data_IF_919692086169
#
_entry.id   IF_919692086169
#
_cell.length_a   1.000
_cell.length_b   1.000
_cell.length_c   1.000
_cell.angle_alpha   90.00
_cell.angle_beta   90.00
_cell.angle_gamma   90.00
#
_symmetry.space_group_name_H-M   'P 1'
#
loop_
_entity.id
_entity.type
_entity.pdbx_description
1 polymer ?
#
# COMPACT_ATOMS: atom_id res chain seq x y z
N UNK A 1 -9.86 -26.97 16.05
CA UNK A 1 -10.56 -26.36 15.03
C UNK A 1 -9.90 -26.57 13.84
N UNK A 2 -10.99 -27.32 13.08
CA UNK A 2 -10.63 -27.25 11.60
C UNK A 2 -10.42 -25.86 10.87
N UNK A 3 -9.19 -25.38 9.77
CA UNK A 3 -9.01 -25.06 9.50
C UNK A 3 -10.09 -23.84 8.50
N UNK A 4 -10.49 -22.54 8.88
CA UNK A 4 -11.09 -22.17 8.05
C UNK A 4 -11.38 -22.00 6.70
N UNK A 5 -12.38 -22.74 5.85
CA UNK A 5 -12.42 -23.03 4.82
C UNK A 5 -12.17 -21.16 4.35
N UNK A 6 -10.93 -21.07 3.31
CA UNK A 6 -10.98 -20.09 2.80
C UNK A 6 -12.03 -19.96 1.88
N UNK A 7 -13.50 -18.65 2.25
CA UNK A 7 -14.08 -18.56 1.12
C UNK A 7 -14.33 -17.88 0.06
N UNK A 8 -14.32 -18.44 -1.07
CA UNK A 8 -14.18 -18.59 -2.68
C UNK A 8 -14.46 -17.02 -2.74
N UNK A 9 -13.73 -16.39 -3.48
CA UNK A 9 -13.52 -15.18 -4.28
C UNK A 9 -14.78 -14.86 -4.90
N UNK A 10 -15.77 -13.81 -5.22
CA UNK A 10 -17.02 -13.63 -5.51
C UNK A 10 -16.52 -14.10 -6.92
N UNK A 11 -17.34 -14.85 -7.84
CA UNK A 11 -17.77 -14.62 -9.28
C UNK A 11 -17.73 -13.29 -9.90
N UNK A 12 -16.79 -12.72 -10.62
CA UNK A 12 -16.46 -11.67 -11.20
C UNK A 12 -16.12 -11.59 -12.52
N UNK A 13 -17.18 -11.58 -13.29
CA UNK A 13 -17.23 -11.52 -15.21
C UNK A 13 -17.07 -10.31 -15.53
N UNK A 14 -16.08 -9.78 -15.70
CA UNK A 14 -15.06 -8.32 -16.47
C UNK A 14 -15.34 -8.33 -18.01
N UNK A 15 -15.22 -7.64 -18.96
CA UNK A 15 -14.62 -7.59 -20.32
C UNK A 15 -13.99 -6.37 -19.98
N UNK A 16 -12.45 -6.54 -20.70
CA UNK A 16 -11.80 -5.31 -20.78
C UNK A 16 -11.62 -4.99 -22.25
N UNK A 17 -12.50 -3.63 -22.97
CA UNK A 17 -12.26 -3.09 -23.86
C UNK A 17 -11.14 -2.30 -24.18
N UNK A 18 -10.61 -1.84 -23.40
CA UNK A 18 -9.87 -0.81 -23.02
C UNK A 18 -8.86 -0.79 -21.90
N UNK A 19 -7.49 -0.48 -21.72
CA UNK A 19 -6.70 -0.58 -20.95
C UNK A 19 -6.16 0.84 -21.07
N UNK A 20 -6.13 1.89 -20.16
CA UNK A 20 -5.42 3.28 -20.09
C UNK A 20 -4.07 3.26 -18.79
N UNK A 21 -3.26 3.72 -19.48
CA UNK A 21 -1.93 4.14 -18.28
C UNK A 21 -1.78 5.26 -18.11
N UNK A 22 -1.90 5.91 -16.97
CA UNK A 22 -1.87 7.32 -16.89
C UNK A 22 -0.25 7.36 -16.10
N UNK A 23 0.58 8.35 -16.24
CA UNK A 23 1.98 8.60 -15.45
C UNK A 23 2.31 10.00 -15.74
N UNK A 24 1.95 10.50 -13.92
CA UNK A 24 2.25 11.84 -13.38
C UNK A 24 2.94 11.87 -12.44
N UNK A 25 3.96 13.03 -12.65
CA UNK A 25 5.04 13.76 -11.99
C UNK A 25 5.08 15.32 -11.94
N UNK A 26 5.44 15.07 -10.26
CA UNK A 26 5.53 16.86 -9.87
C UNK A 26 7.43 16.48 -8.95
N UNK A 27 7.69 17.41 -9.95
CA UNK A 27 9.26 17.32 -9.72
C UNK A 27 9.66 18.74 -8.90
N UNK A 28 9.02 19.19 -8.13
CA UNK A 28 9.05 20.10 -7.08
C UNK A 28 8.39 19.82 -5.74
N UNK A 29 7.96 18.83 -5.57
CA UNK A 29 7.62 18.09 -3.85
C UNK A 29 8.46 18.70 -2.88
N UNK A 30 7.68 19.11 -1.55
CA UNK A 30 8.55 19.07 -0.36
C UNK A 30 9.23 17.96 -0.29
N UNK A 31 10.80 17.67 0.21
CA UNK A 31 11.62 16.60 0.09
C UNK A 31 11.00 15.74 1.36
N UNK A 32 10.80 14.14 1.38
CA UNK A 32 10.97 13.64 1.76
C UNK A 32 11.48 12.42 2.03
N UNK A 33 12.16 12.46 3.44
CA UNK A 33 13.45 11.86 4.08
C UNK A 33 13.18 10.28 4.73
N UNK A 34 13.66 9.70 3.37
CA UNK A 34 13.50 7.78 4.40
C UNK A 34 15.13 7.55 4.59
N UNK A 35 16.02 6.37 5.25
CA UNK A 35 16.85 5.65 5.18
C UNK A 35 17.20 5.43 3.61
N UNK A 36 16.12 5.25 2.58
CA UNK A 36 16.53 4.94 1.66
C UNK A 36 16.59 6.56 0.31
N UNK A 37 17.09 7.39 1.35
CA UNK A 37 17.60 9.00 0.70
C UNK A 37 16.17 10.16 0.92
N UNK A 38 16.89 10.86 0.11
CA UNK A 38 15.84 12.51 -0.06
C UNK A 38 15.03 11.75 -1.44
N UNK A 39 13.99 11.98 -1.68
CA UNK A 39 13.09 12.12 -2.31
C UNK A 39 12.69 13.67 -2.72
N UNK A 40 12.64 13.69 -4.13
CA UNK A 40 12.60 15.16 -4.62
C UNK A 40 11.64 15.13 -5.76
N UNK A 41 11.05 14.01 -5.93
CA UNK A 41 9.74 13.86 -7.03
C UNK A 41 9.19 12.87 -6.36
N UNK A 42 8.03 13.31 -7.17
CA UNK A 42 6.81 12.48 -6.25
C UNK A 42 5.85 12.04 -7.89
N UNK A 43 5.30 10.38 -7.58
CA UNK A 43 5.14 9.74 -9.11
C UNK A 43 4.04 9.63 -9.04
N UNK A 44 3.27 9.11 -9.95
CA UNK A 44 1.69 8.47 -9.55
C UNK A 44 1.62 7.47 -10.83
N UNK A 45 1.29 6.05 -10.89
CA UNK A 45 1.29 5.16 -12.38
C UNK A 45 -0.43 4.94 -12.11
N UNK A 46 -1.14 5.15 -12.78
CA UNK A 46 -2.84 5.04 -12.59
C UNK A 46 -3.33 4.43 -13.90
N UNK A 47 -3.91 3.10 -13.46
CA UNK A 47 -4.63 2.39 -14.13
C UNK A 47 -5.68 2.48 -14.48
N UNK A 48 -6.46 2.67 -15.38
CA UNK A 48 -7.91 2.61 -16.25
C UNK A 48 -8.48 1.07 -16.67
N UNK A 49 -9.27 0.54 -16.36
CA UNK A 49 -9.78 -0.82 -17.62
C UNK A 49 -11.13 -0.16 -17.36
N UNK A 50 -11.58 -0.30 -18.69
CA UNK A 50 -13.29 0.00 -19.28
C UNK A 50 -13.06 -1.42 -20.02
N UNK A 51 -15.16 -1.37 -20.20
CA UNK A 51 -15.64 -2.18 -20.69
C UNK A 51 -16.01 -1.63 -21.81
N UNK A 52 -16.70 -1.88 -23.03
CA UNK A 52 -17.24 -1.55 -24.15
C UNK A 52 -18.95 -0.65 -23.52
N UNK A 53 -19.50 -1.37 -22.47
CA UNK A 53 -20.76 -0.84 -22.40
C UNK A 53 -20.38 0.37 -21.27
N UNK A 54 -19.39 1.10 -20.79
CA UNK A 54 -19.41 1.97 -19.89
C UNK A 54 -18.59 1.91 -18.59
N UNK A 55 -18.72 1.05 -18.69
CA UNK A 55 -18.06 0.90 -16.89
C UNK A 55 -16.73 0.88 -16.90
N UNK A 56 -15.93 1.38 -15.68
CA UNK A 56 -14.34 1.35 -15.86
C UNK A 56 -13.95 0.87 -14.20
N UNK A 57 -12.73 0.64 -13.85
CA UNK A 57 -12.36 0.83 -12.77
C UNK A 57 -11.01 1.44 -12.78
N UNK A 58 -10.02 1.71 -11.67
CA UNK A 58 -9.12 2.10 -11.27
C UNK A 58 -8.00 1.46 -10.51
N UNK A 59 -7.02 1.69 -10.37
CA UNK A 59 -5.93 0.80 -10.02
C UNK A 59 -4.65 1.53 -9.97
N UNK A 60 -3.88 1.55 -8.86
CA UNK A 60 -2.59 2.43 -8.74
C UNK A 60 -1.45 0.83 -9.00
N UNK A 61 -0.51 1.12 -9.72
CA UNK A 61 0.90 0.65 -10.01
C UNK A 61 1.93 1.34 -8.99
N UNK A 62 2.59 0.37 -7.90
CA UNK A 62 3.84 0.99 -7.47
C UNK A 62 4.41 1.80 -8.21
N UNK A 63 5.41 3.07 -8.03
CA UNK A 63 6.39 3.78 -9.03
C UNK A 63 7.03 4.69 -8.42
N UNK A 64 7.33 4.42 -6.65
CA UNK A 64 7.74 5.92 -6.28
C UNK A 64 9.20 5.78 -6.39
N UNK A 65 10.32 4.56 -6.75
CA UNK A 65 11.22 4.68 -7.23
C UNK A 65 11.51 3.40 -8.88
N UNK A 66 12.66 3.54 -9.70
CA UNK A 66 13.41 5.03 -9.15
C UNK A 66 13.09 5.78 -9.70
N UNK A 67 13.69 6.88 -10.07
CA UNK A 67 12.98 8.47 -10.45
C UNK A 67 11.99 8.13 -11.64
N UNK A 68 12.63 7.40 -12.64
CA UNK A 68 11.78 6.56 -13.83
C UNK A 68 10.63 5.82 -13.90
N UNK A 69 10.85 5.26 -12.32
CA UNK A 69 9.96 4.12 -12.29
C UNK A 69 8.59 3.95 -12.90
N UNK A 70 8.04 5.12 -12.55
CA UNK A 70 5.99 5.08 -13.30
C UNK A 70 6.45 5.19 -14.82
N UNK A 71 6.99 5.72 -15.26
CA UNK A 71 7.29 5.31 -16.91
C UNK A 71 7.59 4.03 -17.07
N UNK A 72 8.77 3.44 -16.46
CA UNK A 72 9.31 2.05 -16.92
C UNK A 72 7.79 0.88 -16.63
N UNK A 73 7.22 1.23 -15.56
CA UNK A 73 5.81 0.39 -15.14
C UNK A 73 4.98 0.73 -16.46
N UNK A 74 4.54 1.79 -16.71
CA UNK A 74 3.98 1.74 -17.48
C UNK A 74 4.25 1.73 -19.26
N UNK A 75 5.28 1.33 -19.71
CA UNK A 75 5.96 0.84 -20.80
C UNK A 75 5.84 -1.21 -20.65
N UNK A 76 5.83 -1.61 -19.12
CA UNK A 76 5.37 -3.15 -19.40
C UNK A 76 4.04 -3.35 -19.73
N UNK A 77 3.31 -2.11 -18.59
CA UNK A 77 1.72 -2.71 -18.89
C UNK A 77 1.43 -2.54 -20.54
N UNK A 78 1.77 -1.62 -21.44
CA UNK A 78 1.21 -1.33 -22.70
C UNK A 78 2.24 -2.55 -23.79
N UNK A 79 3.20 -2.64 -23.34
CA UNK A 79 3.82 -3.32 -23.93
C UNK A 79 3.63 -5.22 -23.93
N UNK A 80 3.82 -5.40 -22.59
CA UNK A 80 3.51 -6.89 -22.23
C UNK A 80 2.56 -7.24 -21.75
N UNK A 81 1.67 -6.35 -20.83
CA UNK A 81 0.60 -7.20 -20.38
C UNK A 81 -0.94 -6.52 -20.77
N UNK A 82 -0.93 -5.23 -21.26
CA UNK A 82 -2.21 -5.08 -22.07
C UNK A 82 -2.39 -5.72 -23.00
N UNK A 83 -1.51 -6.29 -24.22
CA UNK A 83 -1.93 -6.75 -25.47
C UNK A 83 -2.24 -8.54 -25.12
N UNK A 84 -2.28 -9.29 -23.72
CA UNK A 84 -2.70 -10.19 -22.78
C UNK A 84 -3.97 -10.52 -22.43
N UNK A 85 -4.38 -9.12 -22.26
CA UNK A 85 -5.70 -8.44 -21.34
C UNK A 85 -6.83 -7.59 -22.23
N UNK A 86 -6.68 -7.35 -23.30
CA UNK A 86 -7.35 -6.54 -23.98
C UNK A 86 -7.95 -7.23 -25.00
N UNK A 87 -9.44 -7.08 -25.21
CA UNK A 87 -10.43 -8.36 -26.39
C UNK A 87 -10.78 -9.35 -25.27
N UNK A 88 -10.15 -9.26 -23.74
CA UNK A 88 -11.65 -10.56 -23.27
C UNK A 88 -12.06 -10.34 -22.22
N UNK A 89 -12.72 -11.33 -22.00
CA UNK A 89 -13.93 -11.52 -20.72
C UNK A 89 -13.69 -11.93 -19.85
N UNK A 90 -12.95 -12.08 -18.75
CA UNK A 90 -12.10 -12.73 -17.33
C UNK A 90 -13.25 -13.01 -16.58
N UNK A 91 -13.54 -14.35 -16.84
CA UNK A 91 -14.78 -15.19 -15.63
C UNK A 91 -14.13 -15.06 -14.20
N UNK A 92 -12.77 -15.11 -13.84
CA UNK A 92 -12.59 -14.84 -12.93
C UNK A 92 -11.27 -14.01 -12.65
N UNK A 93 -11.57 -12.81 -11.81
CA UNK A 93 -9.90 -12.16 -11.46
C UNK A 93 -8.65 -12.63 -11.32
N UNK A 94 -8.82 -13.91 -9.67
CA UNK A 94 -7.46 -14.23 -9.66
C UNK A 94 -6.84 -15.38 -10.36
N UNK A 95 -8.04 -15.76 -11.40
CA UNK A 95 -7.37 -17.02 -11.95
C UNK A 95 -6.34 -16.49 -13.53
N UNK A 96 -7.30 -15.22 -13.61
CA UNK A 96 -6.44 -14.29 -15.01
C UNK A 96 -4.89 -13.34 -14.54
N UNK A 97 -4.91 -13.31 -13.10
CA UNK A 97 -3.67 -13.05 -12.27
C UNK A 97 -2.67 -13.82 -12.71
N UNK A 98 -2.97 -15.26 -12.30
CA UNK A 98 -2.25 -16.13 -12.12
C UNK A 98 -1.75 -16.68 -13.29
N UNK A 99 -2.53 -16.58 -14.51
CA UNK A 99 -2.02 -16.71 -15.97
C UNK A 99 -1.27 -15.86 -16.28
N UNK A 100 -1.45 -14.57 -15.58
CA UNK A 100 -0.44 -13.76 -16.63
C UNK A 100 0.88 -13.16 -15.89
N UNK A 101 0.61 -13.73 -14.52
CA UNK A 101 2.15 -14.23 -14.00
C UNK A 101 2.96 -15.71 -14.31
N UNK A 102 2.54 -16.50 -14.64
CA UNK A 102 2.46 -17.59 -15.26
C UNK A 102 3.38 -16.82 -17.03
N UNK A 103 2.40 -16.06 -17.30
CA UNK A 103 2.95 -15.61 -19.08
C UNK A 103 4.36 -14.67 -18.68
N UNK A 104 4.64 -14.03 -17.70
CA UNK A 104 5.61 -13.08 -17.82
C UNK A 104 7.12 -13.58 -16.74
N UNK A 105 6.75 -15.55 -16.47
CA UNK A 105 7.68 -15.91 -16.09
C UNK A 105 9.06 -15.76 -17.00
N UNK A 106 9.15 -15.92 -18.22
CA UNK A 106 10.05 -15.82 -19.25
C UNK A 106 10.70 -14.11 -18.69
N UNK A 107 10.40 -13.36 -19.07
CA UNK A 107 10.84 -12.34 -18.88
C UNK A 107 10.96 -12.14 -17.69
N UNK A 108 10.85 -11.91 -15.99
CA UNK A 108 11.20 -12.20 -15.13
C UNK A 108 12.44 -12.86 -15.17
N UNK A 109 12.47 -14.19 -15.67
CA UNK A 109 14.38 -15.26 -15.72
C UNK A 109 15.24 -14.20 -16.69
N UNK A 110 14.70 -13.42 -17.57
CA UNK A 110 15.55 -12.91 -18.96
C UNK A 110 15.81 -11.61 -18.49
N UNK A 111 15.13 -10.81 -18.03
CA UNK A 111 15.26 -9.19 -17.29
C UNK A 111 15.70 -9.08 -16.21
N UNK A 112 15.32 -9.90 -14.98
CA UNK A 112 15.78 -9.73 -13.42
C UNK A 112 14.95 -8.89 -12.46
N UNK A 113 13.71 -9.15 -13.48
CA UNK A 113 12.60 -7.56 -12.48
C UNK A 113 11.44 -8.05 -12.46
N UNK A 114 11.50 -8.74 -11.27
CA UNK A 114 10.50 -9.18 -10.32
C UNK A 114 9.51 -7.92 -9.59
N UNK A 115 10.19 -7.34 -9.33
CA UNK A 115 9.29 -6.17 -8.65
C UNK A 115 8.86 -5.57 -9.48
N UNK A 116 8.88 -4.81 -10.55
CA UNK A 116 8.31 -3.99 -11.84
C UNK A 116 7.18 -4.78 -12.42
N UNK A 117 7.42 -6.12 -12.38
CA UNK A 117 6.26 -6.75 -13.02
C UNK A 117 5.38 -7.26 -12.03
N UNK A 118 5.44 -7.63 -10.87
CA UNK A 118 4.63 -7.65 -9.79
C UNK A 118 3.51 -6.72 -9.71
N UNK A 119 4.69 -5.42 -9.03
CA UNK A 119 3.57 -3.93 -9.87
C UNK A 119 2.36 -3.58 -10.66
N UNK A 120 3.06 -3.85 -12.05
CA UNK A 120 2.24 -3.77 -13.03
C UNK A 120 0.87 -4.84 -12.65
N UNK A 121 1.18 -6.11 -12.31
CA UNK A 121 0.21 -7.23 -12.58
C UNK A 121 -0.59 -6.43 -11.34
N UNK A 122 0.02 -6.56 -10.07
CA UNK A 122 -1.02 -5.95 -8.76
C UNK A 122 -1.79 -4.55 -9.54
N UNK A 123 -1.55 -3.70 -9.88
CA UNK A 123 -2.01 -2.44 -10.41
C UNK A 123 -3.52 -3.05 -11.55
N UNK A 124 -3.14 -3.52 -12.29
CA UNK A 124 -4.23 -3.77 -12.92
C UNK A 124 -5.01 -4.80 -12.08
N UNK A 125 -4.90 -5.14 -11.40
CA UNK A 125 -5.75 -6.58 -10.57
C UNK A 125 -6.43 -5.95 -10.10
N UNK A 126 -6.26 -4.83 -9.10
CA UNK A 126 -6.89 -3.82 -8.88
C UNK A 126 -7.98 -3.12 -9.26
N UNK A 127 -7.62 -2.71 -10.47
CA UNK A 127 -8.51 -1.86 -11.40
C UNK A 127 -9.63 -3.33 -11.76
N UNK A 128 -9.11 -4.20 -12.17
CA UNK A 128 -10.69 -5.50 -12.43
C UNK A 128 -11.49 -5.44 -11.42
N UNK A 129 -11.12 -5.44 -10.23
CA UNK A 129 -11.94 -5.92 -8.98
C UNK A 129 -12.69 -4.55 -8.45
N UNK A 130 -12.02 -3.02 -8.80
CA UNK A 130 -12.88 -2.06 -8.60
C UNK A 130 -13.89 -1.99 -10.33
N UNK A 131 -13.63 -2.28 -11.31
CA UNK A 131 -14.55 -2.41 -12.31
C UNK A 131 -15.70 -3.20 -12.17
N UNK A 132 -14.88 -4.53 -11.55
CA UNK A 132 -16.29 -5.42 -11.04
C UNK A 132 -17.48 -5.46 -10.06
N UNK A 133 -16.81 -4.25 -8.98
CA UNK A 133 -17.58 -4.29 -8.25
C UNK A 133 -18.51 -2.54 -8.51
N UNK A 134 -18.41 -2.12 -9.70
CA UNK A 134 -18.66 -0.99 -10.22
C UNK A 134 -20.00 -1.40 -10.79
N UNK A 135 -19.22 -2.46 -11.74
CA UNK A 135 -21.02 -3.37 -13.04
C UNK A 135 -21.70 -4.12 -11.88
N UNK A 136 -21.55 -4.88 -10.47
CA UNK A 136 -22.24 -5.33 -10.08
C UNK A 136 -23.29 -4.06 -8.55
N UNK A 137 -22.57 -2.51 -9.00
CA UNK A 137 -23.01 -1.65 -8.35
C UNK A 137 -23.23 -1.40 -6.90
N UNK A 138 -22.18 -2.09 -6.44
CA UNK A 138 -21.72 -2.56 -4.73
C UNK A 138 -20.08 -2.07 -5.06
N UNK A 139 -20.05 -1.30 -3.07
CA UNK A 139 -18.61 -1.20 -2.78
C UNK A 139 -18.12 -2.31 -3.20
N UNK A 140 -16.31 -1.95 -2.98
CA UNK A 140 -15.46 -3.08 -3.48
C UNK A 140 -15.59 -3.80 -2.16
N UNK A 141 -15.59 -3.26 -1.07
CA UNK A 141 -15.46 -4.02 0.47
C UNK A 141 -16.99 -4.76 0.69
N UNK A 142 -17.99 -4.58 0.16
CA UNK A 142 -19.24 -5.23 0.20
C UNK A 142 -19.16 -6.68 -0.82
N UNK A 143 -18.83 -6.35 -1.84
CA UNK A 143 -18.16 -7.43 -3.00
C UNK A 143 -17.14 -8.42 -2.51
N UNK A 144 -16.15 -7.94 -1.87
CA UNK A 144 -14.92 -8.85 -1.26
C UNK A 144 -15.70 -9.61 0.40
N UNK A 145 -16.81 -9.15 0.82
CA UNK A 145 -17.96 -10.33 1.64
C UNK A 145 -17.59 -9.30 2.97
N UNK A 146 -17.12 -7.80 2.88
CA UNK A 146 -16.84 -7.35 4.31
C UNK A 146 -18.29 -6.22 4.48
N UNK A 147 -18.28 -5.99 5.92
CA UNK A 147 -18.74 -4.86 6.37
C UNK A 147 -18.44 -3.64 6.32
N UNK A 148 -19.03 -2.61 6.46
CA UNK A 148 -19.12 -1.20 6.88
C UNK A 148 -18.87 -1.20 8.10
N UNK A 149 -17.63 -0.25 8.27
CA UNK A 149 -16.91 -0.16 9.68
C UNK A 149 -16.10 1.21 9.41
N UNK A 150 -16.16 1.94 10.74
CA UNK A 150 -15.00 2.79 11.03
C UNK A 150 -13.88 2.31 11.45
N UNK A 151 -12.83 2.55 10.19
CA UNK A 151 -11.29 2.47 9.66
C UNK A 151 -10.62 2.94 10.72
N UNK A 152 -9.83 2.92 11.34
CA UNK A 152 -8.46 3.42 12.25
C UNK A 152 -7.67 3.92 11.41
N UNK A 153 -6.79 5.28 11.71
CA UNK A 153 -5.81 5.48 10.25
C UNK A 153 -4.59 6.40 10.91
N UNK A 154 -3.43 6.23 10.69
CA UNK A 154 -2.78 6.87 10.86
C UNK A 154 -1.73 7.85 9.73
N UNK A 155 -1.30 8.91 10.28
CA UNK A 155 -0.62 9.83 9.34
C UNK A 155 0.88 9.18 9.00
N UNK A 156 1.29 8.95 7.67
CA UNK A 156 2.63 8.21 8.07
C UNK A 156 3.70 9.34 6.96
N UNK A 157 4.95 9.04 7.34
CA UNK A 157 6.01 9.77 6.65
C UNK A 157 6.42 10.94 7.70
N UNK A 158 6.17 10.74 8.76
CA UNK A 158 6.39 11.69 9.81
C UNK A 158 7.72 12.27 10.33
N UNK A 159 8.37 13.10 10.23
CA UNK A 159 9.81 13.48 10.86
C UNK A 159 9.65 13.37 12.31
N UNK A 160 10.77 12.44 12.97
CA UNK A 160 11.11 12.57 14.23
C UNK A 160 11.15 14.00 14.90
N UNK A 161 11.34 15.09 14.37
CA UNK A 161 11.86 16.56 14.74
C UNK A 161 10.89 16.97 14.07
N UNK A 162 9.56 16.59 14.06
CA UNK A 162 8.33 17.52 13.60
C UNK A 162 7.88 18.64 14.50
N UNK A 163 7.93 20.09 14.24
CA UNK A 163 7.53 21.23 15.03
C UNK A 163 5.84 20.86 15.84
N UNK A 164 5.90 21.34 16.63
CA UNK A 164 4.67 21.33 17.72
C UNK A 164 3.37 21.67 17.13
N UNK A 165 3.82 23.01 16.21
CA UNK A 165 2.60 23.54 15.36
C UNK A 165 1.96 22.37 13.84
N UNK A 166 3.10 22.01 13.21
CA UNK A 166 2.81 20.77 12.54
C UNK A 166 2.17 19.32 12.72
N UNK A 167 2.31 19.11 14.09
CA UNK A 167 2.25 18.09 14.86
C UNK A 167 0.36 18.10 14.83
N UNK A 168 0.13 19.84 15.10
CA UNK A 168 -1.05 19.98 15.93
C UNK A 168 -1.87 20.35 14.44
N UNK A 169 -1.43 20.60 13.26
CA UNK A 169 -1.63 20.54 11.85
C UNK A 169 -2.47 19.21 11.58
N UNK A 170 -1.84 18.28 11.57
CA UNK A 170 -1.93 16.47 11.80
C UNK A 170 -3.24 16.09 12.75
N UNK A 171 -3.12 16.93 14.01
CA UNK A 171 -4.41 16.78 15.11
C UNK A 171 -5.74 17.48 14.28
N UNK A 172 -5.71 17.90 13.72
CA UNK A 172 -6.07 18.77 13.05
C UNK A 172 -7.14 18.61 11.88
N UNK A 173 -6.28 17.90 11.35
CA UNK A 173 -6.11 17.08 9.83
C UNK A 173 -7.58 15.95 10.40
N UNK A 174 -7.46 15.64 11.77
CA UNK A 174 -8.33 14.52 12.11
C UNK A 174 -7.12 12.85 12.53
N UNK A 175 -6.30 13.46 12.56
CA UNK A 175 -5.46 11.69 12.94
C UNK A 175 -4.99 11.72 14.84
N UNK A 176 -4.54 10.78 15.05
CA UNK A 176 -4.85 10.33 16.04
C UNK A 176 -3.63 9.41 16.49
N UNK A 177 -2.99 9.02 15.69
CA UNK A 177 -1.85 7.98 15.16
C UNK A 177 -0.67 8.31 14.06
N UNK A 178 0.32 8.14 14.45
CA UNK A 178 1.27 8.65 13.93
C UNK A 178 2.55 8.01 13.34
N UNK A 179 3.13 7.54 12.28
CA UNK A 179 4.24 6.78 12.14
C UNK A 179 5.67 7.61 11.80
N UNK A 180 6.42 7.53 12.39
CA UNK A 180 7.65 8.74 12.58
C UNK A 180 8.78 7.87 11.42
N UNK A 181 9.75 8.35 10.65
CA UNK A 181 10.77 7.87 10.08
C UNK A 181 11.84 7.63 11.08
N UNK A 182 12.38 6.57 11.26
CA UNK A 182 13.51 6.02 12.38
C UNK A 182 14.67 5.98 10.91
N UNK A 183 15.47 4.49 11.16
CA UNK A 183 16.18 4.26 10.11
C UNK A 183 17.75 4.95 9.81
N UNK A 184 17.35 6.06 10.27
CA UNK A 184 18.52 7.36 10.64
C UNK A 184 19.72 6.69 11.49
N UNK A 185 21.18 6.65 10.86
CA UNK A 185 22.41 6.32 11.80
C UNK A 185 23.34 7.78 12.62
N UNK A 186 21.78 8.35 13.28
CA UNK A 186 21.95 9.56 13.97
C UNK A 186 21.29 8.77 15.64
N UNK A 187 21.97 8.48 16.50
CA UNK A 187 21.84 8.29 18.31
C UNK A 187 20.99 10.12 18.47
N UNK A 188 21.23 11.04 17.66
CA UNK A 188 20.28 12.24 18.42
C UNK A 188 18.78 12.05 17.41
N UNK A 189 18.55 11.45 16.26
CA UNK A 189 17.53 11.05 15.99
C UNK A 189 16.61 10.33 16.37
N UNK A 190 16.75 9.05 17.38
CA UNK A 190 16.50 8.66 18.13
C UNK A 190 15.90 9.13 19.45
N UNK A 191 16.84 9.96 20.27
CA UNK A 191 16.26 11.10 21.27
C UNK A 191 15.21 12.17 20.80
N UNK A 192 15.64 12.33 19.85
CA UNK A 192 14.06 13.40 19.62
C UNK A 192 12.77 12.45 18.99
N UNK A 193 13.07 11.44 18.39
CA UNK A 193 11.88 10.30 18.45
C UNK A 193 11.29 10.66 19.80
N UNK A 194 11.87 10.13 20.67
CA UNK A 194 11.46 9.85 21.76
C UNK A 194 11.30 11.11 22.88
N UNK A 195 11.49 12.05 22.72
CA UNK A 195 10.58 13.20 22.94
C UNK A 195 9.68 13.70 22.52
N UNK A 196 9.58 13.39 21.23
CA UNK A 196 8.44 13.84 20.10
C UNK A 196 7.37 12.27 20.58
N UNK A 197 7.97 11.35 20.64
CA UNK A 197 6.47 10.44 21.03
C UNK A 197 6.58 10.11 22.85
N UNK A 198 6.93 11.00 23.82
CA UNK A 198 6.55 11.27 25.01
C UNK A 198 5.85 13.06 25.12
N UNK A 199 5.80 13.39 24.44
CA UNK A 199 4.73 14.28 24.33
C UNK A 199 3.39 14.11 23.17
N UNK A 200 3.43 13.03 22.87
CA UNK A 200 1.73 12.93 22.20
C UNK A 200 0.80 13.25 23.65
N UNK A 201 -0.64 13.35 23.35
CA UNK A 201 -1.56 13.44 24.00
C UNK A 201 -2.10 11.88 24.07
N UNK A 202 -2.63 12.51 25.24
CA UNK A 202 -3.75 10.97 25.72
C UNK A 202 -4.58 10.92 24.81
N UNK A 203 -4.40 9.18 24.11
CA UNK A 203 -5.45 8.08 23.73
C UNK A 203 -4.25 8.48 21.86
N UNK A 204 -3.53 9.56 21.62
CA UNK A 204 -2.74 9.37 20.98
C UNK A 204 -1.93 7.91 20.53
N UNK A 205 -1.28 7.43 19.04
CA UNK A 205 -0.42 6.30 19.82
C UNK A 205 0.73 6.76 18.37
N UNK A 206 1.67 5.87 18.48
CA UNK A 206 2.99 6.20 17.93
C UNK A 206 3.39 4.19 17.17
N UNK A 207 4.31 4.78 16.08
CA UNK A 207 5.06 3.62 15.26
C UNK A 207 5.99 4.37 14.66
N UNK A 208 7.00 3.36 14.77
CA UNK A 208 8.30 3.57 13.53
C UNK A 208 8.54 3.18 12.65
N UNK A 209 8.87 3.11 11.54
CA UNK A 209 9.29 2.76 10.43
C UNK A 209 11.15 3.46 9.95
N UNK A 210 11.61 1.88 10.15
CA UNK A 210 12.95 2.28 10.01
C UNK A 210 13.27 1.97 8.32
N UNK A 211 12.59 1.97 8.00
CA UNK A 211 12.96 1.43 6.15
C UNK A 211 14.13 0.94 5.62
N UNK A 212 14.25 -0.31 6.74
CA UNK A 212 15.59 -0.98 6.06
C UNK A 212 16.74 -0.34 6.67
N UNK A 213 16.97 0.47 7.16
CA UNK A 213 18.43 1.00 7.43
C UNK A 213 19.13 0.67 8.45
N UNK A 214 19.07 -0.29 9.21
CA UNK A 214 19.87 -0.77 10.18
C UNK A 214 20.28 -2.14 9.84
N UNK A 215 21.46 -2.36 9.82
CA UNK A 215 21.95 -3.62 10.35
C UNK A 215 21.43 -3.94 11.19
N UNK A 216 21.60 -4.92 11.75
CA UNK A 216 21.21 -6.13 13.38
C UNK A 216 21.45 -5.78 14.31
N UNK A 217 23.04 -5.61 14.44
CA UNK A 217 23.56 -4.94 15.39
C UNK A 217 23.18 -3.10 15.62
N UNK A 218 23.01 -2.75 14.79
CA UNK A 218 22.52 -0.91 14.95
C UNK A 218 20.99 -1.42 15.42
N UNK A 219 20.34 -2.20 15.04
CA UNK A 219 18.68 -2.22 15.13
C UNK A 219 18.71 -2.90 16.55
N UNK A 220 19.36 -3.45 16.98
CA UNK A 220 19.25 -3.93 18.50
C UNK A 220 19.65 -3.00 19.21
N UNK A 221 20.94 -2.13 19.06
CA UNK A 221 21.14 -0.85 19.78
C UNK A 221 20.20 -0.37 19.96
N UNK A 222 19.51 0.65 18.60
CA UNK A 222 18.02 1.55 18.63
C UNK A 222 17.20 0.79 19.18
N UNK A 223 16.97 -0.28 19.21
CA UNK A 223 15.72 -1.02 19.74
C UNK A 223 15.49 -0.87 21.07
N UNK A 224 17.11 -0.94 22.07
CA UNK A 224 17.36 -0.82 23.33
C UNK A 224 17.06 0.57 23.38
N UNK A 225 17.41 1.30 22.99
CA UNK A 225 17.39 2.90 23.54
C UNK A 225 16.26 3.46 23.35
N UNK A 226 14.78 2.61 22.47
CA UNK A 226 13.58 3.19 22.30
C UNK A 226 12.59 2.42 23.28
N UNK A 227 13.42 1.17 23.94
CA UNK A 227 12.18 0.38 24.48
C UNK A 227 11.19 0.58 25.45
N UNK A 228 11.69 1.64 26.18
CA UNK A 228 10.35 1.91 27.01
C UNK A 228 9.32 2.77 26.58
N UNK A 229 9.83 3.04 24.89
CA UNK A 229 8.42 3.72 23.92
C UNK A 229 6.97 3.32 23.90
N UNK A 230 5.81 3.63 24.02
CA UNK A 230 5.11 2.77 23.49
C UNK A 230 4.28 2.65 22.45
N UNK A 231 5.08 1.98 21.93
CA UNK A 231 4.73 1.94 20.69
C UNK A 231 3.86 0.86 19.96
N UNK A 232 3.23 0.94 18.85
CA UNK A 232 2.08 -0.21 18.40
C UNK A 232 2.76 -0.98 17.92
N UNK A 233 4.04 -0.77 16.67
CA UNK A 233 5.02 -1.57 16.44
C UNK A 233 6.37 -0.73 16.01
N UNK A 234 7.32 -0.90 15.46
CA UNK A 234 8.34 -1.01 14.90
C UNK A 234 8.81 -1.55 13.05
N UNK A 235 8.22 -1.08 12.49
CA UNK A 235 8.50 -1.53 11.19
C UNK A 235 9.87 -1.05 10.26
N UNK A 236 10.27 -2.40 9.51
CA UNK A 236 11.06 -2.82 8.70
C UNK A 236 12.88 -2.29 9.46
N UNK A 237 12.94 -2.68 10.63
CA UNK A 237 14.23 -2.88 11.49
C UNK A 237 15.67 -3.16 10.80
N UNK A 238 15.33 -4.20 9.83
CA UNK A 238 16.40 -4.41 8.97
C UNK A 238 15.39 -4.99 7.39
N UNK A 239 16.34 -5.17 6.45
CA UNK A 239 15.69 -5.55 5.34
C UNK A 239 14.98 -6.82 5.23
N UNK A 240 13.89 -6.94 4.56
CA UNK A 240 13.06 -7.96 4.49
C UNK A 240 13.93 -9.67 4.01
N UNK A 241 14.89 -9.75 3.36
CA UNK A 241 16.09 -10.15 2.55
C UNK A 241 16.53 -10.98 3.74
N UNK A 242 16.88 -10.38 4.82
CA UNK A 242 17.63 -11.04 6.31
C UNK A 242 17.61 -11.93 6.84
N UNK A 243 18.17 -12.93 6.91
CA UNK A 243 17.18 -14.33 7.71
C UNK A 243 16.75 -14.21 8.51
N UNK A 244 15.82 -15.31 8.60
CA UNK A 244 14.37 -15.23 9.89
C UNK A 244 15.13 -14.79 11.06
N UNK A 245 16.59 -15.33 11.76
CA UNK A 245 16.96 -15.99 12.81
C UNK A 245 17.49 -14.36 13.53
N UNK A 246 17.92 -13.00 12.32
CA UNK A 246 18.58 -12.13 12.65
C UNK A 246 16.94 -11.22 13.16
N UNK A 247 15.91 -11.70 12.19
CA UNK A 247 14.39 -10.82 12.85
C UNK A 247 14.10 -11.21 14.24
N UNK A 248 14.26 -13.05 14.03
CA UNK A 248 13.50 -13.39 15.73
C UNK A 248 14.58 -13.33 16.55
N UNK A 249 16.02 -12.39 16.02
CA UNK A 249 16.40 -11.95 17.65
C UNK A 249 16.00 -11.07 17.64
N UNK A 250 15.54 -10.04 17.25
CA UNK A 250 14.95 -8.54 17.24
C UNK A 250 13.92 -8.51 18.09
N UNK A 251 12.98 -9.63 18.28
CA UNK A 251 11.99 -9.81 18.96
C UNK A 251 12.21 -9.41 20.46
N UNK A 252 13.57 -10.09 21.37
CA UNK A 252 14.02 -9.94 22.46
C UNK A 252 13.67 -8.46 23.21
N UNK A 253 14.18 -7.41 22.07
CA UNK A 253 13.66 -5.45 22.54
C UNK A 253 12.12 -5.95 22.83
N UNK A 254 11.22 -7.00 23.11
CA UNK A 254 9.75 -6.88 23.04
C UNK A 254 9.43 -5.77 22.55
N UNK A 255 9.21 -5.33 21.19
CA UNK A 255 8.69 -4.17 20.69
C UNK A 255 7.80 -5.69 18.83
N UNK A 256 6.80 -5.00 18.83
CA UNK A 256 6.03 -5.83 17.60
C UNK A 256 6.98 -5.50 16.81
N UNK A 257 7.15 -5.71 15.87
CA UNK A 257 7.71 -5.94 14.39
C UNK A 257 6.91 -6.07 13.56
N UNK A 258 6.80 -4.88 12.05
CA UNK A 258 6.15 -5.15 11.02
C UNK A 258 7.03 -4.91 10.09
N UNK A 259 6.47 -5.37 8.93
CA UNK A 259 6.81 -5.59 7.69
C UNK A 259 6.14 -5.76 6.50
N UNK A 260 6.00 -5.75 5.39
CA UNK A 260 5.69 -6.61 4.07
C UNK A 260 5.67 -5.87 2.64
N UNK A 261 5.82 -4.90 3.28
CA UNK A 261 5.52 -3.45 1.38
C UNK A 261 6.60 -4.04 0.77
N UNK A 262 8.07 -4.85 1.07
CA UNK A 262 9.03 -5.08 0.08
C UNK A 262 9.17 -6.26 0.69
N UNK A 263 7.88 -7.03 0.68
CA UNK A 263 7.80 -8.72 0.02
C UNK A 263 6.83 -9.19 -0.94
N UNK A 264 7.56 -9.58 -2.03
CA UNK A 264 6.88 -9.70 -3.12
C UNK A 264 6.35 -11.05 -3.70
N UNK A 265 6.17 -12.11 -2.39
CA UNK A 265 5.91 -13.58 -2.75
C UNK A 265 4.92 -13.93 -1.39
N UNK A 266 3.97 -14.93 -1.59
CA UNK A 266 3.36 -15.80 -1.11
C UNK A 266 4.07 -16.22 0.02
N UNK A 267 5.12 -17.14 -0.08
CA UNK A 267 5.37 -18.09 0.65
C UNK A 267 6.76 -16.70 1.15
N UNK A 268 6.87 -16.17 1.06
CA UNK A 268 8.13 -15.10 1.36
C UNK A 268 7.04 -14.30 3.12
N UNK A 269 5.96 -14.19 2.49
CA UNK A 269 5.13 -13.38 3.32
C UNK A 269 4.58 -14.52 4.56
N UNK A 270 4.44 -15.76 4.24
CA UNK A 270 3.88 -17.26 4.89
C UNK A 270 5.22 -17.29 5.90
N UNK A 271 6.39 -17.17 5.27
CA UNK A 271 7.69 -17.11 6.22
C UNK A 271 7.93 -16.55 6.94
N UNK A 272 7.40 -15.12 6.95
CA UNK A 272 7.56 -13.81 7.70
C UNK A 272 6.90 -14.30 8.97
N UNK A 273 4.80 -14.58 8.79
CA UNK A 273 4.54 -14.59 10.23
C UNK A 273 5.23 -15.26 11.70
N UNK A 274 6.16 -16.31 10.79
CA UNK A 274 7.06 -16.72 11.99
C UNK A 274 7.82 -15.48 13.17
N UNK A 275 8.20 -14.15 12.58
CA UNK A 275 9.08 -13.35 13.24
C UNK A 275 7.90 -11.43 13.14
N UNK A 276 6.85 -11.56 12.33
CA UNK A 276 5.89 -10.63 12.27
C UNK A 276 5.18 -10.25 13.29
N UNK A 277 4.81 -9.39 13.80
CA UNK A 277 3.45 -9.39 14.81
C UNK A 277 2.54 -8.62 13.79
N UNK A 278 2.70 -7.87 12.84
CA UNK A 278 2.14 -6.66 11.78
C UNK A 278 2.46 -7.18 10.58
N UNK A 279 1.95 -7.63 9.81
CA UNK A 279 1.43 -7.58 8.04
C UNK A 279 1.05 -6.49 7.15
N UNK A 280 2.13 -6.36 6.40
CA UNK A 280 1.79 -4.67 5.69
C UNK A 280 2.46 -5.02 4.10
N UNK A 281 1.60 -5.65 3.75
CA UNK A 281 1.57 -5.77 1.85
C UNK A 281 1.04 -4.27 1.08
N UNK A 282 1.38 -4.35 0.24
CA UNK A 282 1.24 -3.09 -0.56
C UNK A 282 0.28 -3.25 -1.58
N UNK A 283 -1.24 -3.29 -2.23
CA UNK A 283 -1.39 -3.90 -3.11
C UNK A 283 -1.42 -3.26 -4.34
N UNK A 284 -0.40 -2.32 -4.40
CA UNK A 284 0.30 -1.68 -5.76
C UNK A 284 1.35 -2.01 -6.10
N UNK A 285 2.38 -2.75 -4.78
CA UNK A 285 3.48 -3.77 -4.96
C UNK A 285 2.99 -5.26 -5.46
N UNK A 286 2.71 -5.61 -4.89
CA UNK A 286 2.64 -7.07 -5.07
C UNK A 286 0.82 -7.62 -4.69
N UNK A 287 0.38 -8.32 -5.53
CA UNK A 287 -0.62 -9.72 -5.51
C UNK A 287 -1.99 -9.31 -5.54
N UNK A 288 -2.26 -7.37 -5.84
CA UNK A 288 -3.42 -6.81 -6.04
C UNK A 288 -4.25 -7.71 -4.36
N UNK A 289 -5.75 -7.23 -5.08
CA UNK A 289 -6.87 -7.57 -4.67
C UNK A 289 -6.57 -8.96 -3.95
N UNK A 290 -6.82 -9.72 -5.35
CA UNK A 290 -6.82 -11.05 -5.51
C UNK A 290 -5.48 -11.92 -4.35
N UNK A 291 -4.63 -11.70 -3.97
CA UNK A 291 -3.62 -11.76 -3.15
C UNK A 291 -3.68 -11.52 -1.83
N UNK A 292 -3.56 -10.27 -1.70
CA UNK A 292 -3.68 -9.60 -0.72
C UNK A 292 -5.01 -9.85 0.41
N UNK A 293 -6.29 -10.07 -0.32
CA UNK A 293 -7.25 -10.38 0.83
C UNK A 293 -7.05 -11.61 1.01
N UNK A 294 -6.57 -12.79 0.66
CA UNK A 294 -6.47 -14.21 1.38
C UNK A 294 -5.89 -14.01 2.18
N UNK A 295 -4.15 -13.47 2.17
CA UNK A 295 -3.52 -13.38 2.92
C UNK A 295 -3.58 -13.02 3.47
N UNK A 296 -4.51 -11.29 3.87
CA UNK A 296 -4.75 -10.73 5.26
C UNK A 296 -5.43 -11.43 5.97
N UNK A 297 -6.34 -12.48 5.59
CA UNK A 297 -7.42 -13.05 6.60
C UNK A 297 -6.57 -14.74 6.81
N UNK A 298 -5.48 -14.93 6.10
CA UNK A 298 -4.86 -16.01 6.75
C UNK A 298 -3.98 -15.42 7.56
N UNK A 299 -3.47 -14.17 7.68
CA UNK A 299 -2.30 -13.52 8.62
C UNK A 299 -3.25 -12.93 10.38
N UNK A 300 -4.83 -12.88 9.91
CA UNK A 300 -5.64 -12.73 10.69
C UNK A 300 -5.92 -13.90 11.86
N UNK A 301 -6.36 -15.15 10.97
CA UNK A 301 -6.22 -16.47 11.45
C UNK A 301 -5.08 -17.05 12.33
N UNK A 302 -3.87 -16.28 12.00
CA UNK A 302 -2.47 -16.95 12.69
C UNK A 302 -2.36 -16.29 13.80
N UNK A 303 -3.95 -14.94 14.45
CA UNK A 303 -3.30 -13.51 15.50
C UNK A 303 -2.22 -12.59 14.92
N UNK A 304 -1.82 -12.74 13.91
CA UNK A 304 -1.56 -11.33 13.33
C UNK A 304 -2.11 -10.32 12.92
N UNK A 305 -1.58 -8.94 13.10
CA UNK A 305 -2.12 -7.85 12.77
C UNK A 305 -2.26 -7.76 11.18
N UNK A 306 -3.33 -7.17 10.32
CA UNK A 306 -3.39 -6.85 8.83
C UNK A 306 -3.32 -5.41 9.14
N UNK A 307 -2.29 -4.36 8.68
CA UNK A 307 -2.15 -3.24 8.26
C UNK A 307 -1.81 -2.64 6.69
N UNK A 308 -2.56 -2.49 5.91
CA UNK A 308 -1.73 -2.44 4.70
C UNK A 308 -0.76 -1.11 4.58
N UNK A 309 0.21 -1.53 3.87
CA UNK A 309 0.88 -0.05 3.42
C UNK A 309 0.10 0.52 2.34
N UNK A 310 0.09 1.90 2.43
CA UNK A 310 -0.52 2.67 1.36
C UNK A 310 0.33 4.16 1.38
N UNK A 311 1.88 4.37 0.30
CA UNK A 311 2.27 5.30 0.34
C UNK A 311 2.07 6.06 -0.82
N UNK A 312 0.97 6.52 -1.76
CA UNK A 312 0.86 6.31 -2.90
C UNK A 312 -0.17 7.82 -3.11
N UNK A 313 -1.35 7.47 -4.10
CA UNK A 313 -2.45 8.25 -4.69
C UNK A 313 -3.45 7.88 -3.25
N UNK A 314 -4.88 8.76 -3.12
CA UNK A 314 -6.02 8.52 -3.30
C UNK A 314 -6.81 7.15 -3.57
N UNK A 315 -6.44 6.74 -4.90
CA UNK A 315 -7.13 5.67 -5.61
C UNK A 315 -6.39 4.47 -4.35
N UNK A 316 -5.05 3.90 -4.38
CA UNK A 316 -4.06 3.00 -4.11
C UNK A 316 -4.82 3.10 -2.04
N UNK A 317 -4.69 4.18 -1.84
CA UNK A 317 -5.36 4.01 0.00
C UNK A 317 -6.86 3.46 -0.38
N UNK A 318 -7.30 4.12 -1.12
CA UNK A 318 -8.80 3.42 -1.21
C UNK A 318 -8.94 2.25 -1.26
N UNK A 319 -8.07 1.50 -2.29
CA UNK A 319 -7.99 -0.08 -2.49
C UNK A 319 -7.78 -0.59 -1.07
N UNK A 320 -6.89 -0.26 -1.00
CA UNK A 320 -6.24 -0.52 0.94
C UNK A 320 -7.66 -0.48 1.80
N UNK A 321 -7.89 0.56 1.99
CA UNK A 321 -9.28 0.48 2.46
C UNK A 321 -10.63 -0.03 2.72
N UNK A 322 -10.69 -0.56 1.14
CA UNK A 322 -11.64 -1.53 0.91
C UNK A 322 -11.43 -3.07 1.05
N UNK A 323 -10.37 -3.25 1.05
CA UNK A 323 -9.52 -4.70 1.39
C UNK A 323 -9.20 -4.87 2.90
N UNK A 324 -8.95 -3.94 3.81
CA UNK A 324 -9.26 -3.38 4.88
C UNK A 324 -9.96 -3.75 5.41
N UNK A 325 -11.05 -3.37 5.20
CA UNK A 325 -12.50 -3.67 5.66
C UNK A 325 -13.10 -4.93 5.13
N UNK A 326 -12.91 -5.32 4.27
CA UNK A 326 -13.31 -6.64 3.92
C UNK A 326 -12.09 -7.77 4.46
N UNK A 327 -11.04 -7.78 4.82
CA UNK A 327 -10.52 -8.49 6.09
C UNK A 327 -10.70 -8.99 7.51
N UNK A 328 -11.43 -7.37 7.56
CA UNK A 328 -11.95 -7.26 9.24
C UNK A 328 -10.65 -6.82 10.06
N UNK A 329 -10.62 -7.79 11.20
CA UNK A 329 -9.63 -7.56 12.39
C UNK A 329 -9.66 -5.91 12.66
N UNK A 330 -8.37 -5.73 13.80
CA UNK A 330 -8.25 -4.18 14.10
C UNK A 330 -6.99 -4.00 13.74
N UNK A 331 -6.61 -4.06 12.19
CA UNK A 331 -5.85 -3.36 11.37
C UNK A 331 -6.01 -1.90 11.45
N UNK A 332 -5.00 -1.06 11.24
CA UNK A 332 -5.30 0.52 10.85
C UNK A 332 -4.45 1.13 9.18
N UNK A 333 -5.43 1.62 8.79
CA UNK A 333 -4.99 1.93 7.34
C UNK A 333 -3.95 3.44 7.16
N UNK A 334 -2.94 3.04 6.53
CA UNK A 334 -2.01 4.28 6.38
C UNK A 334 -2.38 4.90 5.52
N UNK A 335 -1.85 6.66 5.79
CA UNK A 335 -2.52 7.75 4.97
C UNK A 335 -1.22 8.98 4.80
N UNK A 336 -0.10 8.83 3.81
CA UNK A 336 0.86 9.73 3.71
C UNK A 336 0.32 11.02 3.83
N UNK A 337 0.86 11.81 4.77
CA UNK A 337 0.66 12.82 5.32
C UNK A 337 1.35 14.51 5.10
N UNK A 338 2.52 13.92 4.27
CA UNK A 338 3.19 14.52 3.36
C UNK A 338 2.06 16.02 2.25
N UNK A 339 2.51 16.56 1.50
CA UNK A 339 1.98 17.61 0.91
C UNK A 339 2.42 16.99 -0.34
N UNK A 340 1.01 16.40 -1.25
CA UNK A 340 1.01 15.44 -2.18
C UNK A 340 0.38 16.03 -3.31
N UNK A 341 0.18 16.78 -4.67
CA UNK A 341 -0.52 17.20 -5.27
C UNK A 341 -1.22 16.42 -5.97
N UNK A 342 -0.51 14.99 -6.53
CA UNK A 342 -0.75 14.22 -7.14
C UNK A 342 -2.22 13.43 -6.43
N UNK A 343 -1.82 13.31 -5.01
CA UNK A 343 -3.14 12.48 -4.46
C UNK A 343 -3.96 13.06 -4.09
N UNK A 344 -4.19 14.53 -3.66
CA UNK A 344 -4.90 15.13 -3.11
C UNK A 344 -5.60 15.75 -4.22
N UNK A 345 -5.29 16.24 -5.34
CA UNK A 345 -6.24 16.60 -6.45
C UNK A 345 -6.26 15.62 -7.35
N UNK A 346 -5.95 14.73 -7.27
CA UNK A 346 -5.77 13.20 -8.62
C UNK A 346 -7.46 12.70 -7.71
N UNK A 347 -7.67 12.65 -6.34
CA UNK A 347 -8.79 12.06 -6.24
C UNK A 347 -8.96 12.90 -4.88
N UNK A 348 -9.69 13.81 -5.21
CA UNK A 348 -10.54 14.67 -3.93
C UNK A 348 -11.29 13.84 -3.13
N UNK A 349 -12.55 13.10 -3.62
CA UNK A 349 -13.32 12.66 -2.78
C UNK A 349 -13.20 11.60 -2.37
N UNK A 350 -11.47 11.27 -1.56
CA UNK A 350 -11.35 10.48 -0.87
C UNK A 350 -11.61 10.91 0.86
N UNK A 351 -12.18 9.88 1.64
CA UNK A 351 -12.79 10.45 3.18
C UNK A 351 -11.38 11.21 3.59
N UNK A 352 -12.18 12.25 4.28
CA UNK A 352 -10.99 13.10 5.70
C UNK A 352 -11.16 12.33 6.65
N UNK A 353 -9.73 12.21 7.27
CA UNK A 353 -10.06 11.43 8.59
C UNK A 353 -11.03 12.15 9.82
N UNK A 354 -11.86 12.00 10.77
CA UNK A 354 -11.97 12.11 11.72
C UNK A 354 -12.04 11.57 12.49
N UNK A 355 -11.06 11.96 13.90
CA UNK A 355 -11.17 11.59 15.31
C UNK A 355 -10.26 10.18 14.90
N UNK A 356 -9.24 10.21 14.58
CA UNK A 356 -8.22 8.99 13.93
C UNK A 356 -9.10 8.03 13.42
N UNK A 357 -9.90 8.14 12.62
CA UNK A 357 -10.76 7.29 11.22
C UNK A 357 -11.99 8.13 10.25
N UNK A 358 -11.37 6.82 9.12
CA UNK A 358 -12.02 7.73 8.18
C UNK A 358 -13.34 6.71 8.65
N UNK A 359 -14.22 6.67 7.38
CA UNK A 359 -15.91 5.38 6.90
C UNK A 359 -15.80 5.90 5.20
N UNK A 360 -16.07 4.45 4.81
CA UNK A 360 -15.90 4.53 3.39
C UNK A 360 -17.50 4.59 2.97
N UNK A 361 -17.82 5.61 1.49
CA UNK A 361 -18.91 5.57 1.02
C UNK A 361 -19.15 4.39 0.83
N UNK A 362 -20.82 4.64 0.53
CA UNK A 362 -21.68 3.11 0.12
C UNK A 362 -21.74 3.23 -1.44
N UNK A 363 -20.71 4.18 -2.53
CA UNK A 363 -20.58 3.89 -3.78
C UNK A 363 -19.99 2.49 -4.13
N UNK A 364 -20.47 2.67 -5.65
CA UNK A 364 -19.65 1.45 -6.30
C UNK A 364 -18.49 1.61 -6.07
N UNK A 365 -17.85 0.07 -6.62
CA UNK A 365 -16.29 -0.19 -6.81
C UNK A 365 -15.71 0.60 -5.42
N UNK A 366 -14.18 1.51 -5.65
CA UNK A 366 -13.79 1.95 -4.72
C UNK A 366 -14.18 3.51 -4.34
N UNK A 367 -15.61 3.83 -4.40
CA UNK A 367 -16.35 5.09 -3.95
C UNK A 367 -15.83 6.01 -4.46
N UNK A 368 -14.52 6.39 -5.33
CA UNK A 368 -13.79 7.39 -5.71
C UNK A 368 -13.20 7.65 -7.22
N UNK A 369 -13.14 8.22 -7.73
CA UNK A 369 -12.53 8.35 -9.12
C UNK A 369 -11.50 9.19 -9.33
N UNK A 370 -10.66 8.58 -10.20
CA UNK A 370 -9.37 9.51 -10.51
C UNK A 370 -9.60 10.45 -11.15
N UNK A 371 -9.10 11.86 -11.06
CA UNK A 371 -9.68 13.13 -12.53
C UNK A 371 -8.10 13.40 -12.78
N UNK A 372 -8.12 12.50 -13.98
CA UNK A 372 -6.56 12.83 -14.66
C UNK A 372 -6.61 14.49 -14.95
N UNK A 373 -7.71 14.93 -15.62
CA UNK A 373 -7.69 16.39 -15.96
C UNK A 373 -7.71 17.72 -14.54
N UNK A 374 -7.44 16.95 -13.77
CA UNK A 374 -7.05 17.86 -12.93
C UNK A 374 -5.37 17.62 -12.59
N UNK A 375 -4.98 16.93 -12.75
CA UNK A 375 -3.69 16.53 -12.91
C UNK A 375 -3.09 16.86 -14.09
N UNK A 376 -3.72 17.39 -15.12
CA UNK A 376 -2.73 17.62 -16.20
C UNK A 376 -1.63 18.21 -15.95
N UNK A 377 -1.30 19.24 -15.64
CA UNK A 377 -0.07 20.03 -15.41
C UNK A 377 1.19 19.47 -15.17
N UNK A 378 0.50 17.97 -14.62
CA UNK A 378 1.62 17.05 -13.84
C UNK A 378 1.32 15.63 -14.86
N UNK A 379 1.07 15.68 -15.55
CA UNK A 379 0.79 14.66 -16.54
C UNK A 379 2.24 14.29 -17.25
N UNK A 380 2.79 13.34 -17.76
CA UNK A 380 4.09 13.09 -18.27
C UNK A 380 3.56 12.21 -19.57
N UNK A 381 3.13 11.07 -19.07
CA UNK A 381 2.77 9.82 -20.43
C UNK A 381 0.99 9.63 -20.07
N UNK A 382 0.13 9.26 -21.21
CA UNK A 382 -1.11 8.81 -21.11
C UNK A 382 -0.84 7.60 -22.35
N UNK A 383 -1.32 6.03 -22.50
CA UNK A 383 -1.61 5.28 -23.04
C UNK A 383 -2.78 4.84 -23.00
N UNK A 384 -3.70 4.68 -24.05
CA UNK A 384 -4.53 3.78 -24.58
C UNK A 384 -4.16 2.47 -25.30
N UNK A 385 -4.67 1.19 -24.71
CA UNK A 385 -4.56 0.16 -25.28
C UNK A 385 -5.77 -0.58 -25.70
N UNK A 386 -6.19 -0.85 -27.24
CA UNK A 386 -7.21 -1.32 -27.20
C UNK A 386 -6.95 -2.97 -28.36
N UNK A 387 -8.28 -2.95 -28.40
CA UNK A 387 -8.57 -4.61 -28.80
C UNK A 387 -7.68 -4.16 -31.17
#
# INVERSE_FOLDING_TARGET
MPPATSAAMPPTAVHIARIHVYVFQDDAPPAVKSSFGTSTQRTSALVNVEDGAGHHGWGEIWSGHPPFGAYHRACILEQLVAPRAVGRTIAAIPAFLDELESAMLPMLRLAGEPGPIAHVLAGLDCALWDMAARTQGLPLFRLLGGQARRLPVYASGVSPSIAPRELDALRDQGFRAFKFKAGFQDARALDQLARTVAGLADGESAMIDANCGWDVDSARQALDHIRALPLQWVEEPIGPERPAAEWQALRASGHRLAAGENLLALDAFRAAFEWLDVVQPDLGKWGGVSKVLPLAREALARGKRYCPHAFGSHIGAALAAHVLCAAGGDGVLELDANPNPLRTLGAPAFPTPTDGSIVLSGAPGIGIDADPHALRAYLRRHVAVTS
#
